data_IF_838712489429
#
_entry.id   IF_838712489429
#
_cell.length_a   1.000
_cell.length_b   1.000
_cell.length_c   1.000
_cell.angle_alpha   90.00
_cell.angle_beta   90.00
_cell.angle_gamma   90.00
#
_symmetry.space_group_name_H-M   'P 1'
#
loop_
_entity.id
_entity.type
_entity.pdbx_description
1 polymer ?
#
# COMPACT_ATOMS: atom_id res chain seq x y z
N UNK A 1 5.36 -31.11 37.31
CA UNK A 1 5.06 -29.49 37.23
C UNK A 1 3.78 -29.60 36.82
N UNK A 2 3.24 -28.73 37.51
CA UNK A 2 1.96 -28.51 38.04
C UNK A 2 0.96 -27.71 36.30
N UNK A 3 -0.44 -28.06 36.43
CA UNK A 3 -1.23 -27.86 35.15
C UNK A 3 -1.68 -26.73 35.02
N UNK A 4 -1.19 -25.93 35.82
CA UNK A 4 -2.14 -24.61 35.76
C UNK A 4 -1.86 -23.53 34.80
N UNK A 5 -0.67 -23.35 34.04
CA UNK A 5 -0.73 -22.75 32.45
C UNK A 5 -1.51 -23.15 31.80
N UNK A 6 -1.83 -24.10 31.71
CA UNK A 6 -2.73 -24.78 30.71
C UNK A 6 -4.46 -23.95 30.87
N UNK A 7 -4.78 -23.52 31.87
CA UNK A 7 -5.61 -22.74 32.26
C UNK A 7 -5.78 -21.54 32.23
N UNK A 8 -4.84 -20.92 31.98
CA UNK A 8 -4.64 -19.47 31.26
C UNK A 8 -5.14 -18.93 30.04
N UNK A 9 -4.77 -19.90 29.10
CA UNK A 9 -5.05 -19.89 27.51
C UNK A 9 -5.81 -21.36 27.41
N UNK A 10 -7.59 -20.85 27.57
CA UNK A 10 -8.41 -21.92 26.83
C UNK A 10 -7.79 -21.62 25.50
N UNK A 11 -7.53 -22.93 24.68
CA UNK A 11 -7.21 -22.77 23.73
C UNK A 11 -8.05 -21.96 22.39
N UNK A 12 -7.59 -20.61 22.35
CA UNK A 12 -8.75 -19.63 21.31
C UNK A 12 -8.79 -20.39 19.90
N UNK A 13 -10.24 -21.17 20.05
CA UNK A 13 -10.61 -21.77 19.12
C UNK A 13 -10.59 -19.52 17.70
N UNK A 14 -9.69 -19.63 17.21
CA UNK A 14 -9.50 -19.11 16.10
C UNK A 14 -11.02 -18.92 15.54
N UNK A 15 -11.49 -17.74 16.19
CA UNK A 15 -12.80 -18.03 15.42
C UNK A 15 -12.60 -17.94 13.33
N UNK A 16 -12.90 -18.85 13.20
CA UNK A 16 -13.35 -18.94 11.94
C UNK A 16 -13.52 -17.15 11.04
N UNK A 17 -12.71 -16.91 10.34
CA UNK A 17 -12.87 -15.37 9.23
C UNK A 17 -14.07 -15.42 9.21
N UNK A 18 -14.46 -14.42 8.86
CA UNK A 18 -15.64 -14.36 8.46
C UNK A 18 -16.38 -14.18 6.77
N UNK A 19 -17.37 -14.63 6.52
CA UNK A 19 -17.02 -14.82 5.02
C UNK A 19 -18.37 -13.59 4.51
N UNK A 20 -19.23 -13.55 5.17
CA UNK A 20 -20.31 -12.39 4.75
C UNK A 20 -19.53 -10.98 5.04
N UNK A 21 -19.99 -9.88 4.13
CA UNK A 21 -19.50 -8.63 3.86
C UNK A 21 -19.35 -7.98 5.44
N UNK A 22 -20.82 -7.76 5.58
CA UNK A 22 -21.49 -7.15 6.81
C UNK A 22 -20.40 -7.52 8.29
N UNK A 23 -20.07 -8.61 8.39
CA UNK A 23 -18.87 -9.50 9.04
C UNK A 23 -17.65 -8.82 9.07
N UNK A 24 -17.55 -9.10 7.68
CA UNK A 24 -15.86 -8.95 7.40
C UNK A 24 -15.53 -7.20 7.39
N UNK A 25 -16.43 -6.38 7.37
CA UNK A 25 -16.66 -4.89 7.67
C UNK A 25 -16.34 -4.62 9.32
N UNK A 26 -17.15 -5.60 10.23
CA UNK A 26 -17.02 -5.31 11.48
C UNK A 26 -15.36 -6.04 11.75
N UNK A 27 -14.98 -6.86 11.40
CA UNK A 27 -13.73 -7.77 12.03
C UNK A 27 -12.73 -6.50 11.52
N UNK A 28 -12.37 -5.94 9.30
CA UNK A 28 -11.38 -5.08 9.69
C UNK A 28 -11.86 -3.89 10.68
N UNK A 29 -12.42 -3.25 10.51
CA UNK A 29 -12.58 -2.20 11.59
C UNK A 29 -11.96 -2.56 12.76
N UNK A 30 -12.34 -3.96 13.80
CA UNK A 30 -11.96 -3.92 14.75
C UNK A 30 -10.33 -4.55 15.26
N UNK A 31 -10.00 -5.19 13.54
CA UNK A 31 -8.57 -4.94 13.33
C UNK A 31 -7.91 -3.44 13.39
N UNK A 32 -8.05 -3.04 12.77
CA UNK A 32 -8.03 -1.57 12.41
C UNK A 32 -7.85 -0.46 13.71
N UNK A 33 -8.48 -0.85 14.63
CA UNK A 33 -8.52 -0.14 15.75
C UNK A 33 -7.61 -1.10 17.01
N UNK A 34 -7.33 -1.96 16.75
CA UNK A 34 -6.46 -2.60 17.40
C UNK A 34 -4.85 -2.41 16.82
N UNK A 35 -4.44 -2.30 15.71
CA UNK A 35 -3.33 -1.78 15.21
C UNK A 35 -2.86 -0.32 15.11
N UNK A 36 -3.85 0.52 15.23
CA UNK A 36 -3.86 1.67 15.83
C UNK A 36 -3.66 1.90 16.95
N UNK A 37 -4.15 1.45 17.78
CA UNK A 37 -3.66 1.51 19.01
C UNK A 37 -2.20 0.69 19.64
N UNK A 38 -1.87 0.17 18.95
CA UNK A 38 -0.66 -0.63 19.27
C UNK A 38 0.74 0.48 18.60
N UNK A 39 0.03 0.96 17.17
CA UNK A 39 1.07 1.80 16.53
C UNK A 39 1.31 3.10 17.60
N UNK A 40 -0.08 3.11 18.04
CA UNK A 40 0.58 4.89 19.06
C UNK A 40 1.20 4.83 20.19
N UNK A 41 1.22 3.40 20.71
CA UNK A 41 1.78 2.58 22.10
C UNK A 41 3.33 2.54 21.35
N UNK A 42 3.71 1.63 20.36
CA UNK A 42 4.77 2.18 19.96
C UNK A 42 5.51 3.76 19.46
N UNK A 43 4.71 4.32 18.73
CA UNK A 43 4.91 5.87 18.96
C UNK A 43 5.40 6.80 19.93
N UNK A 44 5.04 6.43 21.15
CA UNK A 44 4.69 6.84 22.20
C UNK A 44 6.24 6.58 23.00
N UNK A 45 6.94 5.48 22.30
CA UNK A 45 8.41 5.10 22.89
C UNK A 45 9.77 5.21 21.97
N UNK A 46 9.01 5.64 20.56
CA UNK A 46 9.78 6.12 19.35
C UNK A 46 10.64 7.29 20.00
N UNK A 47 11.74 7.06 20.16
CA UNK A 47 13.06 8.25 20.55
C UNK A 47 13.11 9.53 19.71
N UNK A 48 12.44 9.07 18.55
CA UNK A 48 13.07 10.31 17.29
C UNK A 48 11.67 11.38 16.96
N UNK A 49 10.30 10.66 17.54
CA UNK A 49 8.88 11.33 17.39
C UNK A 49 8.82 11.78 18.50
N UNK A 50 9.99 11.05 20.02
CA UNK A 50 9.10 12.05 20.90
C UNK A 50 10.40 13.15 21.09
N UNK A 51 11.75 12.89 20.61
CA UNK A 51 11.99 14.34 21.14
C UNK A 51 11.41 15.60 19.52
N UNK A 52 10.84 15.02 18.54
CA UNK A 52 10.14 16.10 18.24
C UNK A 52 8.38 16.77 18.48
N UNK A 53 8.25 16.28 19.61
CA UNK A 53 7.33 16.82 20.36
C UNK A 53 6.02 16.37 19.46
N UNK A 54 5.94 14.87 19.29
CA UNK A 54 4.62 14.27 18.58
C UNK A 54 4.37 13.97 19.49
N UNK A 55 2.94 14.41 19.49
CA UNK A 55 1.78 14.06 20.87
C UNK A 55 0.51 13.20 20.65
N UNK A 56 0.45 12.16 20.84
CA UNK A 56 -0.81 11.82 20.81
C UNK A 56 -2.34 12.29 20.86
N UNK A 57 -3.48 12.01 20.32
CA UNK A 57 -4.73 12.20 20.46
C UNK A 57 -5.60 11.81 21.34
N UNK A 58 -5.80 12.05 22.24
CA UNK A 58 -6.93 11.77 23.43
C UNK A 58 -7.97 12.38 23.22
N UNK A 59 -9.23 11.72 23.31
CA UNK A 59 -9.37 10.20 22.56
C UNK A 59 -8.78 10.52 20.95
N UNK A 60 -8.29 9.23 20.79
CA UNK A 60 -7.87 8.88 19.07
C UNK A 60 -9.17 8.72 18.72
N UNK A 61 -8.51 9.50 17.29
CA UNK A 61 -10.01 9.69 16.41
C UNK A 61 -10.40 8.13 15.49
N UNK A 62 -11.34 7.77 15.67
CA UNK A 62 -12.17 6.67 15.17
C UNK A 62 -12.02 6.20 13.52
N UNK A 63 -12.06 7.86 13.21
CA UNK A 63 -11.55 7.42 11.34
C UNK A 63 -9.77 7.61 11.49
N UNK A 64 -9.23 6.51 10.61
CA UNK A 64 -7.51 6.70 10.82
C UNK A 64 -7.58 7.38 9.46
N UNK A 65 -8.40 8.11 8.74
CA UNK A 65 -8.13 8.84 7.80
C UNK A 65 -7.84 10.43 8.42
N UNK A 66 -8.13 10.52 9.84
CA UNK A 66 -8.39 11.44 10.68
C UNK A 66 -7.09 11.43 11.71
N UNK A 67 -6.08 10.75 11.65
CA UNK A 67 -5.40 10.01 12.49
C UNK A 67 -4.01 10.47 11.53
N UNK A 68 -3.65 12.17 12.06
CA UNK A 68 -2.79 12.30 11.34
C UNK A 68 -1.41 12.19 11.84
N UNK A 69 -1.18 11.82 13.02
CA UNK A 69 -0.14 11.11 13.63
C UNK A 69 0.39 9.71 13.32
N UNK A 70 -0.68 8.52 12.81
CA UNK A 70 -0.67 7.49 12.38
C UNK A 70 -0.41 7.55 10.31
N UNK A 71 -0.70 8.74 10.16
CA UNK A 71 -0.44 9.17 8.56
C UNK A 71 1.09 9.41 8.76
N UNK A 72 1.61 10.83 9.31
CA UNK A 72 2.77 11.38 9.25
C UNK A 72 3.57 10.51 9.84
N UNK A 73 3.47 10.55 10.86
CA UNK A 73 4.79 9.80 11.92
C UNK A 73 5.11 8.81 11.43
N UNK A 74 4.47 7.52 10.83
CA UNK A 74 5.06 6.05 10.70
C UNK A 74 6.48 6.16 9.63
N UNK A 75 6.54 7.13 9.24
CA UNK A 75 7.89 7.50 7.98
C UNK A 75 9.16 8.14 8.68
N UNK A 76 8.90 8.82 9.55
CA UNK A 76 9.33 9.65 10.76
C UNK A 76 10.04 8.83 11.90
N UNK A 77 9.66 7.73 12.19
CA UNK A 77 9.91 6.68 13.27
C UNK A 77 10.99 6.58 12.99
N UNK A 78 11.49 5.33 13.81
CA UNK A 78 12.82 4.82 13.81
C UNK A 78 12.73 3.56 13.09
N UNK A 79 13.69 2.61 12.44
CA UNK A 79 13.93 1.78 11.82
C UNK A 79 13.57 0.59 12.90
N UNK A 80 13.74 0.28 13.91
CA UNK A 80 13.05 -0.45 14.92
C UNK A 80 11.63 -0.02 14.88
N UNK A 81 11.17 0.86 15.72
CA UNK A 81 9.44 1.05 15.44
C UNK A 81 8.99 1.09 14.41
N UNK A 82 9.50 1.35 13.21
CA UNK A 82 8.66 0.20 12.26
C UNK A 82 8.90 -1.02 11.88
N UNK A 83 10.08 -1.65 12.01
CA UNK A 83 9.74 -2.92 12.40
C UNK A 83 8.75 -3.62 13.28
N UNK A 84 8.64 -2.99 14.69
CA UNK A 84 7.46 -3.48 15.36
C UNK A 84 6.14 -2.98 14.91
N UNK A 85 5.85 -2.04 14.50
CA UNK A 85 4.39 -1.89 13.76
C UNK A 85 4.15 -2.93 12.48
N UNK A 86 5.09 -3.21 11.72
CA UNK A 86 4.84 -3.69 10.53
C UNK A 86 4.88 -5.41 10.99
N UNK A 87 5.60 -5.78 11.63
CA UNK A 87 5.53 -7.12 12.70
C UNK A 87 3.81 -7.27 13.21
N UNK A 88 2.97 -6.46 13.39
CA UNK A 88 1.64 -6.87 13.79
C UNK A 88 0.63 -7.11 12.59
N UNK A 89 1.10 -6.91 11.29
CA UNK A 89 0.71 -7.51 10.34
C UNK A 89 0.65 -8.72 9.39
N UNK A 90 0.24 -9.06 8.53
CA UNK A 90 0.88 -10.37 7.87
C UNK A 90 1.57 -10.12 6.98
N UNK A 91 2.89 -10.96 6.90
CA UNK A 91 3.79 -10.73 6.09
C UNK A 91 5.39 -9.44 6.88
N UNK A 92 4.30 -8.89 7.98
CA UNK A 92 5.33 -7.90 8.63
C UNK A 92 6.78 -7.56 8.33
N UNK A 93 7.13 -9.25 8.26
CA UNK A 93 9.05 -8.78 7.61
C UNK A 93 9.84 -8.29 6.52
N UNK A 94 8.37 -8.67 5.55
CA UNK A 94 8.44 -8.41 4.00
C UNK A 94 8.18 -7.21 3.91
N UNK A 95 7.17 -6.53 4.72
CA UNK A 95 6.43 -5.32 4.73
C UNK A 95 7.86 -4.09 5.23
N UNK A 96 8.60 -4.62 6.02
CA UNK A 96 9.25 -4.13 6.58
C UNK A 96 10.42 -3.83 5.50
N UNK A 97 11.16 -4.77 5.14
CA UNK A 97 11.96 -5.00 4.06
C UNK A 97 11.57 -4.06 2.70
N UNK A 98 10.40 -3.73 2.31
CA UNK A 98 10.27 -2.97 1.39
C UNK A 98 10.17 -1.62 1.92
N UNK A 99 9.55 -1.56 2.92
CA UNK A 99 9.62 -0.07 3.47
C UNK A 99 10.50 0.59 3.81
N UNK A 100 11.29 -0.29 4.18
CA UNK A 100 13.16 0.26 4.44
C UNK A 100 13.91 0.42 2.74
N UNK A 101 13.76 -0.85 2.05
CA UNK A 101 14.14 -0.16 0.69
C UNK A 101 13.92 1.06 -0.02
N UNK A 102 12.30 0.91 -0.01
CA UNK A 102 11.62 2.20 0.18
C UNK A 102 12.47 3.53 0.21
N UNK A 103 12.09 3.63 1.55
CA UNK A 103 13.06 4.84 2.27
C UNK A 103 14.06 5.18 2.28
N UNK A 104 15.00 4.16 1.91
CA UNK A 104 16.24 4.22 1.73
C UNK A 104 17.08 4.63 0.61
N UNK A 105 15.94 4.36 -1.02
CA UNK A 105 16.29 4.33 -2.06
C UNK A 105 16.41 5.75 -2.52
N UNK A 106 17.81 5.93 -3.66
CA UNK A 106 17.91 6.87 -4.17
C UNK A 106 16.84 6.42 -5.62
N UNK A 107 16.24 7.44 -6.23
CA UNK A 107 15.95 7.26 -7.33
C UNK A 107 17.49 6.97 -8.70
N UNK A 108 17.14 6.14 -9.25
CA UNK A 108 17.37 6.02 -10.69
C UNK A 108 16.84 6.18 -12.00
N UNK A 109 17.20 7.06 -12.21
CA UNK A 109 15.70 7.70 -13.73
C UNK A 109 16.56 7.09 -14.67
N UNK A 110 15.21 6.62 -15.35
CA UNK A 110 15.18 5.95 -16.66
C UNK A 110 15.25 7.02 -17.76
N UNK A 111 15.52 7.10 -18.53
CA UNK A 111 15.21 7.35 -20.12
C UNK A 111 14.21 7.34 -20.52
N UNK A 112 13.30 7.66 -21.07
CA UNK A 112 12.40 7.49 -21.86
C UNK A 112 11.87 6.01 -22.40
N UNK A 113 12.82 5.87 -23.56
CA UNK A 113 12.85 4.91 -24.01
C UNK A 113 12.92 3.49 -23.43
N UNK A 114 13.93 3.52 -22.68
CA UNK A 114 13.64 2.50 -21.63
C UNK A 114 12.29 2.09 -20.52
N UNK A 115 11.80 3.19 -20.10
CA UNK A 115 11.03 3.27 -19.61
C UNK A 115 9.92 2.35 -20.63
N UNK A 116 9.53 3.14 -21.51
CA UNK A 116 8.86 2.72 -22.76
C UNK A 116 9.05 1.31 -22.97
N UNK A 117 10.57 0.62 -23.17
CA UNK A 117 11.01 -0.84 -23.77
C UNK A 117 10.05 -1.64 -22.38
N UNK A 118 9.77 -1.18 -21.12
CA UNK A 118 9.26 -2.01 -20.01
C UNK A 118 7.79 -2.28 -20.51
N UNK A 119 6.86 -1.46 -21.26
CA UNK A 119 5.65 -1.63 -21.00
C UNK A 119 4.91 -2.76 -21.80
N UNK A 120 5.67 -3.62 -22.73
CA UNK A 120 5.34 -5.09 -22.81
C UNK A 120 4.82 -5.78 -21.90
N UNK A 121 5.94 -6.19 -21.08
CA UNK A 121 6.06 -6.90 -19.75
C UNK A 121 4.91 -6.51 -18.97
N UNK A 122 5.09 -4.94 -18.43
CA UNK A 122 3.64 -4.91 -17.50
C UNK A 122 2.40 -5.32 -18.39
N UNK A 123 2.05 -4.98 -19.49
CA UNK A 123 1.11 -5.42 -20.19
C UNK A 123 0.76 -6.75 -20.41
N UNK A 124 1.96 -7.54 -20.07
CA UNK A 124 1.57 -9.17 -20.17
C UNK A 124 1.20 -9.15 -18.57
N UNK A 125 1.73 -8.82 -17.76
CA UNK A 125 1.47 -9.57 -15.93
C UNK A 125 0.23 -8.45 -15.99
N UNK A 126 -0.64 -7.59 -16.69
CA UNK A 126 -1.89 -7.03 -16.70
C UNK A 126 -2.52 -8.29 -17.17
N UNK A 127 -2.64 -8.46 -17.93
CA UNK A 127 -2.92 -9.75 -18.35
C UNK A 127 -3.21 -10.83 -17.65
N UNK A 128 -2.07 -11.14 -16.90
CA UNK A 128 -2.03 -12.56 -16.01
C UNK A 128 -2.86 -12.25 -14.98
N UNK A 129 -3.27 -11.24 -14.48
CA UNK A 129 -4.15 -10.65 -13.36
C UNK A 129 -5.47 -10.77 -13.47
N UNK A 130 -5.82 -10.48 -14.86
CA UNK A 130 -7.23 -10.00 -15.28
C UNK A 130 -7.76 -8.89 -15.15
N UNK A 131 -7.33 -8.00 -15.50
CA UNK A 131 -7.90 -6.54 -15.15
C UNK A 131 -9.55 -6.42 -15.79
N UNK A 132 -10.01 -5.67 -14.64
CA UNK A 132 -11.68 -5.55 -14.62
C UNK A 132 -12.44 -4.58 -16.48
N UNK A 133 -11.19 -4.31 -16.86
CA UNK A 133 -11.63 -4.10 -18.03
C UNK A 133 -10.40 -4.34 -18.96
N UNK A 134 -10.64 -4.21 -20.32
CA UNK A 134 -9.97 -4.59 -21.95
C UNK A 134 -8.86 -3.03 -22.08
N UNK A 135 -7.49 -2.86 -21.73
CA UNK A 135 -7.12 -1.50 -22.58
C UNK A 135 -5.90 -1.97 -23.46
N UNK A 136 -6.19 -0.76 -24.46
CA UNK A 136 -5.02 -0.99 -24.99
C UNK A 136 -3.52 -0.40 -25.04
N UNK A 137 -2.77 -0.86 -24.56
CA UNK A 137 -1.07 -0.88 -24.48
C UNK A 137 -0.64 -0.63 -25.74
N UNK A 138 -0.81 -0.53 -26.72
CA UNK A 138 -0.27 -0.22 -27.80
C UNK A 138 -0.46 1.49 -28.23
N UNK A 139 -2.01 2.27 -27.71
CA UNK A 139 -2.07 3.21 -27.39
C UNK A 139 -1.08 3.95 -26.37
N UNK A 140 -0.06 4.92 -26.36
CA UNK A 140 1.08 5.55 -25.58
C UNK A 140 0.98 7.17 -25.81
N UNK A 141 0.87 8.09 -24.53
CA UNK A 141 0.79 9.42 -24.95
C UNK A 141 1.71 9.27 -23.80
N UNK A 142 2.72 10.23 -23.61
CA UNK A 142 3.80 10.62 -23.27
C UNK A 142 3.51 12.06 -22.64
N UNK A 143 3.53 11.93 -21.10
CA UNK A 143 3.22 13.23 -20.51
C UNK A 143 4.49 13.40 -19.47
N UNK A 144 5.18 14.97 -19.95
CA UNK A 144 5.53 15.75 -19.08
C UNK A 144 4.91 16.43 -17.54
N UNK A 145 4.43 15.83 -16.71
CA UNK A 145 3.91 16.12 -15.40
C UNK A 145 3.93 17.61 -15.39
N UNK A 146 5.06 18.23 -15.53
CA UNK A 146 5.58 19.75 -14.60
C UNK A 146 5.45 20.62 -15.81
N UNK A 147 4.57 20.75 -17.02
CA UNK A 147 4.35 21.75 -18.01
C UNK A 147 3.26 22.04 -17.37
N UNK A 148 2.64 23.04 -18.12
CA UNK A 148 0.69 23.35 -18.09
C UNK A 148 0.42 22.60 -18.83
N UNK A 149 1.01 22.17 -19.74
CA UNK A 149 -0.04 21.21 -20.77
C UNK A 149 -0.13 20.08 -20.36
N UNK A 150 1.23 19.46 -19.41
CA UNK A 150 1.08 17.79 -18.59
C UNK A 150 0.30 18.08 -17.63
N UNK A 151 -0.42 18.79 -16.85
CA UNK A 151 -1.00 19.40 -15.88
C UNK A 151 -2.28 19.30 -16.10
N UNK A 152 -2.65 19.76 -17.24
CA UNK A 152 -3.78 19.17 -18.22
C UNK A 152 -4.61 17.81 -18.20
N UNK A 153 -3.21 17.17 -19.07
CA UNK A 153 -3.61 16.21 -19.60
C UNK A 153 -3.49 14.57 -18.76
N UNK A 154 -2.90 14.91 -16.78
CA UNK A 154 -2.85 14.25 -16.27
C UNK A 154 -4.42 14.42 -15.73
N UNK A 155 -5.16 15.31 -15.75
CA UNK A 155 -6.12 15.32 -15.19
C UNK A 155 -7.32 14.35 -15.92
N UNK A 156 -6.93 14.00 -17.26
CA UNK A 156 -7.82 13.12 -17.79
C UNK A 156 -7.10 11.87 -17.91
N UNK A 157 -6.38 10.94 -16.99
CA UNK A 157 -5.66 10.13 -16.66
C UNK A 157 -6.51 9.97 -15.33
N UNK A 158 -6.65 8.49 -14.89
CA UNK A 158 -6.48 7.61 -13.83
C UNK A 158 -5.34 6.96 -13.74
N UNK A 159 -5.43 6.95 -12.18
CA UNK A 159 -4.38 5.90 -11.91
C UNK A 159 -4.19 4.12 -12.79
N UNK A 160 -3.15 3.75 -13.31
CA UNK A 160 -3.41 2.47 -13.71
C UNK A 160 -3.90 1.30 -13.40
N UNK A 161 -3.98 1.34 -11.64
CA UNK A 161 -4.25 0.22 -11.24
C UNK A 161 -5.69 0.40 -10.50
N UNK A 162 -6.18 0.91 -11.13
CA UNK A 162 -7.68 0.81 -11.11
C UNK A 162 -8.34 -0.49 -11.88
N UNK A 163 -7.64 -0.68 -12.49
CA UNK A 163 -7.88 -2.14 -13.05
C UNK A 163 -7.91 -3.15 -12.48
N UNK A 164 -7.29 -3.05 -11.40
CA UNK A 164 -7.00 -4.45 -10.48
C UNK A 164 -8.48 -4.42 -9.58
N UNK A 165 -9.19 -2.88 -9.46
CA UNK A 165 -10.24 -2.52 -8.83
C UNK A 165 -11.18 -3.92 -8.24
N UNK A 166 -11.32 -4.90 -7.77
CA UNK A 166 -12.23 -5.52 -7.40
C UNK A 166 -14.32 -5.02 -7.33
N UNK A 167 -15.23 -6.00 -7.43
CA UNK A 167 -16.09 -5.41 -6.91
C UNK A 167 -16.58 -5.25 -5.65
N UNK A 168 -16.46 -3.76 -5.14
CA UNK A 168 -16.93 -3.71 -3.86
C UNK A 168 -17.68 -4.23 -2.97
N UNK A 169 -18.78 -4.18 -3.74
CA UNK A 169 -20.13 -5.51 -3.22
C UNK A 169 -20.15 -6.85 -3.28
N UNK A 170 -18.63 -7.16 -3.52
CA UNK A 170 -18.33 -8.92 -3.31
C UNK A 170 -17.70 -9.08 -1.97
N UNK A 171 -17.74 -10.06 -1.17
CA UNK A 171 -17.34 -10.44 -0.40
C UNK A 171 -16.03 -10.80 -0.38
N UNK A 172 -14.80 -10.76 0.06
CA UNK A 172 -13.49 -10.92 -0.07
C UNK A 172 -13.15 -12.40 0.40
N UNK A 173 -12.72 -13.44 -0.50
CA UNK A 173 -12.43 -14.75 0.05
C UNK A 173 -11.57 -14.79 1.29
N UNK A 174 -12.18 -15.43 2.66
CA UNK A 174 -11.71 -15.30 4.11
C UNK A 174 -10.26 -15.55 4.20
N UNK A 175 -9.54 -16.17 3.16
CA UNK A 175 -7.64 -16.14 3.37
C UNK A 175 -7.34 -15.18 3.03
N UNK A 176 -7.94 -14.09 2.42
CA UNK A 176 -7.37 -12.66 1.93
C UNK A 176 -7.76 -11.76 2.54
N UNK A 177 -8.66 -11.94 3.49
CA UNK A 177 -9.43 -10.89 4.08
C UNK A 177 -8.10 -10.08 4.85
N UNK A 178 -7.22 -11.30 5.83
CA UNK A 178 -5.76 -10.08 6.59
C UNK A 178 -5.14 -9.84 5.77
N UNK A 179 -5.06 -9.93 4.63
CA UNK A 179 -4.07 -9.29 3.50
C UNK A 179 -5.01 -8.00 2.87
N UNK A 180 -6.28 -7.96 2.92
CA UNK A 180 -6.91 -6.81 2.30
C UNK A 180 -7.01 -5.92 3.40
N UNK A 181 -7.34 -6.22 5.16
CA UNK A 181 -7.66 -5.39 6.20
C UNK A 181 -5.54 -4.74 6.09
N UNK A 182 -5.02 -5.27 5.94
CA UNK A 182 -3.45 -5.01 6.54
C UNK A 182 -3.06 -3.32 4.88
N UNK A 183 -3.55 -4.42 3.66
CA UNK A 183 -3.44 -2.82 2.65
C UNK A 183 -4.09 -1.72 3.23
N UNK A 184 -5.38 -2.10 3.11
CA UNK A 184 -6.22 -0.75 3.65
C UNK A 184 -5.81 0.16 4.67
N UNK A 185 -5.38 -0.54 5.88
CA UNK A 185 -4.53 -0.13 7.23
C UNK A 185 -3.29 0.91 6.70
N UNK A 186 -2.45 0.34 5.64
CA UNK A 186 -1.53 1.18 4.89
C UNK A 186 -1.59 1.81 4.43
N UNK A 187 -2.43 1.92 3.80
CA UNK A 187 -2.68 3.20 2.48
C UNK A 187 -2.19 4.39 2.73
N UNK A 188 -2.73 4.89 3.17
CA UNK A 188 -2.59 6.52 3.77
C UNK A 188 -1.41 6.60 4.56
N UNK A 189 -0.88 6.02 5.42
CA UNK A 189 0.57 6.23 6.12
C UNK A 189 1.65 6.23 5.10
N UNK A 190 1.33 5.26 4.01
CA UNK A 190 2.59 5.11 3.01
C UNK A 190 2.36 5.40 1.68
N UNK A 191 0.98 6.60 1.38
CA UNK A 191 0.80 6.90 0.40
C UNK A 191 1.16 9.08 0.43
N UNK A 192 0.89 9.27 2.22
CA UNK A 192 1.78 10.35 2.41
C UNK A 192 3.59 9.96 2.68
N UNK A 193 3.92 8.96 2.90
CA UNK A 193 5.20 8.90 3.06
C UNK A 193 5.91 8.42 1.80
N UNK A 194 5.14 8.49 0.37
CA UNK A 194 5.32 8.52 -0.70
C UNK A 194 5.29 9.96 -1.25
N UNK A 195 4.89 10.97 -0.86
CA UNK A 195 4.89 12.20 -1.26
C UNK A 195 3.51 12.07 -2.09
N UNK A 196 2.45 11.74 -1.61
CA UNK A 196 1.12 11.70 -2.87
C UNK A 196 0.66 10.83 -3.88
N UNK A 197 1.86 9.44 -3.76
CA UNK A 197 2.14 8.43 -4.93
C UNK A 197 1.54 7.20 -4.19
N UNK A 198 0.71 6.25 -4.71
CA UNK A 198 -0.13 5.20 -4.29
C UNK A 198 1.05 4.15 -4.62
N UNK A 199 1.71 4.35 -5.94
CA UNK A 199 2.34 3.75 -6.27
C UNK A 199 3.92 2.48 -5.44
N UNK A 200 4.58 3.35 -4.44
CA UNK A 200 5.01 2.55 -3.58
C UNK A 200 4.61 1.58 -2.67
N UNK A 201 2.89 2.02 -2.04
CA UNK A 201 2.59 1.86 -0.63
C UNK A 201 1.98 0.36 -1.67
N UNK A 202 1.25 0.36 -2.49
CA UNK A 202 1.31 -0.55 -3.25
C UNK A 202 2.12 -1.41 -3.51
N UNK A 203 3.48 -1.50 -3.76
CA UNK A 203 4.23 -2.12 -4.04
C UNK A 203 4.88 -2.71 -2.86
N UNK A 204 5.09 -2.03 -1.41
CA UNK A 204 5.30 -2.88 -0.09
C UNK A 204 3.92 -3.92 -0.03
N UNK A 205 2.72 -3.34 -0.38
CA UNK A 205 1.67 -4.07 0.20
C UNK A 205 0.94 -5.16 -0.97
N UNK A 206 1.88 -5.39 -2.37
CA UNK A 206 1.88 -6.50 -2.87
C UNK A 206 1.69 -7.52 -2.88
N UNK A 207 2.68 -8.14 -2.11
CA UNK A 207 2.97 -9.89 -1.47
C UNK A 207 1.56 -10.15 -0.57
N UNK A 208 0.54 -9.33 -0.25
CA UNK A 208 -0.34 -9.72 0.25
C UNK A 208 -1.58 -9.93 -0.34
N UNK A 209 -2.01 -9.67 -1.78
CA UNK A 209 -2.33 -10.25 -2.78
C UNK A 209 -2.04 -11.62 -3.60
N UNK A 210 -0.71 -11.77 -3.78
CA UNK A 210 -0.41 -13.24 -4.08
C UNK A 210 0.59 -12.82 -5.32
N UNK A 211 0.95 -13.76 -5.87
CA UNK A 211 2.37 -13.70 -6.28
C UNK A 211 2.42 -13.01 -7.43
N UNK A 212 0.79 -12.71 -8.84
CA UNK A 212 1.08 -12.29 -9.89
C UNK A 212 1.04 -10.98 -9.66
N UNK A 213 0.46 -10.42 -8.71
CA UNK A 213 -0.37 -9.29 -8.78
C UNK A 213 1.05 -8.86 -8.11
N UNK A 214 1.83 -8.86 -6.87
CA UNK A 214 3.36 -9.14 -6.65
C UNK A 214 4.08 -8.72 -7.41
N UNK A 215 3.94 -9.72 -8.47
CA UNK A 215 5.08 -8.88 -9.97
C UNK A 215 4.97 -8.02 -10.78
N UNK A 216 3.53 -7.57 -10.83
CA UNK A 216 2.99 -6.66 -11.43
C UNK A 216 3.32 -5.30 -10.59
N UNK A 217 3.12 -4.84 -9.34
CA UNK A 217 3.13 -3.85 -8.85
C UNK A 217 5.06 -3.58 -8.50
N UNK A 218 5.94 -5.31 -8.72
CA UNK A 218 6.83 -4.57 -8.70
C UNK A 218 7.81 -4.02 -9.76
N UNK A 219 6.97 -4.64 -11.17
CA UNK A 219 7.38 -3.81 -12.69
C UNK A 219 6.66 -2.32 -12.55
N UNK A 220 5.53 -1.95 -11.92
CA UNK A 220 4.88 -0.70 -12.05
C UNK A 220 6.15 0.28 -10.71
N UNK A 221 6.32 -0.50 -9.63
CA UNK A 221 7.40 0.33 -8.74
C UNK A 221 8.91 0.72 -9.36
N UNK A 222 9.40 -0.53 -10.20
CA UNK A 222 10.65 0.06 -10.80
C UNK A 222 10.63 0.92 -11.93
N UNK A 223 9.37 1.21 -12.66
CA UNK A 223 9.24 2.01 -13.49
C UNK A 223 9.32 3.76 -12.72
N UNK A 224 8.44 3.87 -11.43
CA UNK A 224 8.40 4.78 -10.79
C UNK A 224 9.83 4.82 -10.11
N UNK A 225 10.61 3.85 -9.62
CA UNK A 225 11.85 4.44 -9.44
C UNK A 225 12.66 5.17 -10.38
N UNK A 226 12.41 4.59 -11.34
CA UNK A 226 12.98 5.04 -13.04
C UNK A 226 12.34 6.87 -13.42
N UNK A 227 11.60 7.12 -12.77
CA UNK A 227 10.88 8.35 -12.84
C UNK A 227 9.86 8.58 -13.42
N UNK A 228 9.14 7.05 -13.81
CA UNK A 228 7.91 7.30 -14.68
C UNK A 228 6.69 6.47 -14.29
N UNK A 229 5.66 6.99 -14.25
CA UNK A 229 4.48 6.26 -13.77
C UNK A 229 3.04 6.13 -14.84
N UNK A 230 3.23 4.72 -14.80
CA UNK A 230 2.05 4.67 -15.68
C UNK A 230 0.70 4.79 -15.24
N UNK A 231 -0.30 5.15 -16.56
CA UNK A 231 -1.63 5.39 -16.14
C UNK A 231 -2.45 5.14 -17.02
N UNK A 232 -3.99 4.77 -16.54
CA UNK A 232 -4.72 4.60 -17.30
C UNK A 232 -5.37 6.18 -18.12
N UNK A 233 -5.59 5.96 -19.58
CA UNK A 233 -6.35 7.20 -20.56
C UNK A 233 -7.52 6.94 -21.53
N UNK A 234 -7.99 7.76 -21.59
CA UNK A 234 -9.06 7.39 -22.11
C UNK A 234 -8.76 6.31 -23.81
N UNK A 235 -8.12 6.21 -24.19
CA UNK A 235 -7.87 5.80 -26.07
C UNK A 235 -6.47 4.36 -25.44
N UNK A 236 -6.42 4.74 -24.47
CA UNK A 236 -5.10 3.44 -23.85
C UNK A 236 -4.65 3.84 -22.41
N UNK A 237 -2.94 3.91 -22.83
CA UNK A 237 -2.20 3.88 -21.60
C UNK A 237 -1.19 5.45 -21.97
N UNK A 238 -1.03 5.90 -20.55
CA UNK A 238 -0.49 7.32 -20.59
C UNK A 238 1.41 7.23 -19.88
N UNK A 239 2.25 7.42 -20.21
CA UNK A 239 3.50 7.34 -19.73
C UNK A 239 4.05 8.71 -19.27
N UNK A 240 3.68 8.84 -17.72
CA UNK A 240 3.62 10.24 -16.71
C UNK A 240 5.11 10.14 -16.48
N UNK A 241 6.17 11.39 -16.57
CA UNK A 241 7.23 11.38 -15.90
C UNK A 241 7.17 12.39 -14.51
N UNK A 242 7.34 11.99 -13.58
CA UNK A 242 6.78 12.47 -12.31
C UNK A 242 8.32 13.31 -11.66
N UNK A 243 9.20 13.07 -12.02
CA UNK A 243 10.50 13.54 -11.94
C UNK A 243 10.68 15.16 -12.23
N UNK A 244 11.19 16.14 -11.75
CA UNK A 244 11.67 17.31 -12.65
C UNK A 244 13.09 17.24 -12.70
#
# INVERSE_FOLDING_TARGET
>A
MPNWLKALFPGARTKALPTDRAEQNVWVKARHREWQLAWHDLFDQDPALTAEGSHRDDPLPDDLMQDNRLIHEFSRATPETRRACLALLPLGAELFRRTEAFLSAAPQLLPEAEARARIPAIAALFKEVGPNEEVDFTQLTVIERWTQEGEAAMRQTDDITVLLEGNLLASTPPEALPGQAASSFLSEPLYAAAGNFYTPGEWICAPLHGQTEDRLHTALYELWQGGWQLRLADDGIALARYVR
#
